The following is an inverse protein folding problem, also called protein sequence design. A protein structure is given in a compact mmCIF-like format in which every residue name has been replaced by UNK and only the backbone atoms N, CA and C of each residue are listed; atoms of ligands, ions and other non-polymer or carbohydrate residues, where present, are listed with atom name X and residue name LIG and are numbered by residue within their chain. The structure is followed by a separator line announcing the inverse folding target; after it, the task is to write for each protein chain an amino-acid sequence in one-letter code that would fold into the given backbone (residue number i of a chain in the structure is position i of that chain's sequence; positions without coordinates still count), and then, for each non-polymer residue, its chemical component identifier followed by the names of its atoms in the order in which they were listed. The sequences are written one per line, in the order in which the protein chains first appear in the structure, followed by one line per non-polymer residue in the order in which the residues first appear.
data_IF_564576131887
#
_entry.id   IF_564576131887
#
_cell.length_a   1.000
_cell.length_b   1.000
_cell.length_c   1.000
_cell.angle_alpha   90.00
_cell.angle_beta   90.00
_cell.angle_gamma   90.00
#
_symmetry.space_group_name_H-M   'P 1'
#
loop_
_entity.id
_entity.type
_entity.pdbx_description
1 polymer ?
#
# COMPACT_ATOMS: atom_id res chain seq x y z
N UNK A 1 -31.45 -12.83 52.76
CA UNK A 1 -31.52 -11.78 51.59
C UNK A 1 -30.40 -12.07 51.42
N UNK A 2 -30.44 -12.23 49.85
CA UNK A 2 -29.36 -13.33 49.04
C UNK A 2 -28.82 -11.97 47.70
N UNK A 3 -28.04 -11.52 47.92
CA UNK A 3 -27.55 -10.61 46.64
C UNK A 3 -27.33 -11.99 45.98
N UNK A 4 -27.44 -11.60 44.47
CA UNK A 4 -27.00 -12.23 43.34
C UNK A 4 -26.56 -11.16 42.49
N UNK A 5 -25.32 -11.09 42.31
CA UNK A 5 -23.66 -10.27 41.93
C UNK A 5 -24.21 -11.19 40.57
N UNK A 6 -24.75 -9.93 38.66
CA UNK A 6 -24.73 -9.65 38.05
C UNK A 6 -23.46 -9.79 37.93
N UNK A 7 -22.70 -10.57 36.79
CA UNK A 7 -21.68 -10.33 36.30
C UNK A 7 -21.58 -10.01 34.70
N UNK A 8 -21.60 -8.97 34.58
CA UNK A 8 -21.73 -8.22 33.12
C UNK A 8 -20.46 -8.55 32.64
N UNK A 9 -20.92 -9.48 31.34
CA UNK A 9 -19.49 -9.82 30.65
C UNK A 9 -19.29 -9.21 29.37
N UNK A 10 -18.72 -7.91 29.49
CA UNK A 10 -18.66 -7.16 28.51
C UNK A 10 -17.97 -8.05 27.36
N UNK A 11 -18.53 -8.41 26.01
CA UNK A 11 -18.00 -9.05 24.67
C UNK A 11 -17.45 -7.39 23.85
N UNK A 12 -16.04 -7.50 23.80
CA UNK A 12 -15.19 -6.87 23.21
C UNK A 12 -15.93 -7.41 21.82
N UNK A 13 -17.01 -7.09 20.88
CA UNK A 13 -16.97 -7.03 19.52
C UNK A 13 -15.58 -5.56 18.74
N UNK A 14 -14.47 -6.75 18.40
CA UNK A 14 -13.67 -5.66 17.79
C UNK A 14 -13.75 -6.86 16.37
N UNK A 15 -14.58 -6.30 15.32
CA UNK A 15 -15.15 -6.50 14.19
C UNK A 15 -14.97 -5.74 12.96
N UNK A 16 -16.01 -4.33 12.76
CA UNK A 16 -16.01 -3.36 11.75
C UNK A 16 -14.59 -2.55 11.05
N UNK A 17 -14.05 -2.15 12.22
CA UNK A 17 -13.01 -1.33 11.44
C UNK A 17 -11.87 -2.10 10.35
N UNK A 18 -11.18 -2.89 10.77
CA UNK A 18 -10.28 -3.80 10.05
C UNK A 18 -10.46 -4.09 8.48
N UNK A 19 -12.07 -4.57 8.47
CA UNK A 19 -12.02 -4.91 7.44
C UNK A 19 -12.96 -3.72 6.27
N UNK A 20 -13.41 -2.46 7.39
CA UNK A 20 -13.15 -1.39 6.18
C UNK A 20 -11.91 -0.72 6.05
N UNK A 21 -10.68 -0.84 6.32
CA UNK A 21 -9.88 -0.34 6.55
C UNK A 21 -9.08 -1.20 4.83
N UNK A 22 -9.38 -2.78 4.67
CA UNK A 22 -8.57 -3.59 4.20
C UNK A 22 -9.34 -3.12 2.63
N UNK A 23 -10.55 -3.03 2.93
CA UNK A 23 -11.43 -2.52 1.53
C UNK A 23 -11.16 -1.16 1.00
N UNK A 24 -11.11 -0.19 1.88
CA UNK A 24 -9.83 1.03 1.86
C UNK A 24 -9.02 0.95 1.08
N UNK A 25 -8.13 0.35 1.37
CA UNK A 25 -6.41 -0.27 0.97
C UNK A 25 -6.49 -0.74 -0.21
N UNK A 26 -7.20 -1.73 -0.81
CA UNK A 26 -7.51 -2.44 -1.99
C UNK A 26 -8.27 -1.53 -2.87
N UNK A 27 -9.31 -0.98 -2.63
CA UNK A 27 -9.39 0.45 -3.64
C UNK A 27 -7.95 1.57 -4.04
N UNK A 28 -7.62 2.26 -2.73
CA UNK A 28 -6.69 2.94 -3.00
C UNK A 28 -5.25 1.96 -4.13
N UNK A 29 -5.36 0.70 -3.90
CA UNK A 29 -4.26 -0.16 -4.94
C UNK A 29 -5.02 -0.60 -6.60
N UNK A 30 -6.39 -0.05 -6.57
CA UNK A 30 -6.88 -0.15 -8.30
C UNK A 30 -6.65 1.30 -8.67
N UNK A 31 -6.26 2.45 -7.77
CA UNK A 31 -6.10 3.81 -8.07
C UNK A 31 -4.60 4.23 -8.29
N UNK A 32 -3.70 3.19 -7.59
CA UNK A 32 -2.77 3.01 -7.72
C UNK A 32 -2.07 2.66 -9.22
N UNK A 33 -2.56 1.27 -9.36
CA UNK A 33 -2.32 0.57 -10.89
C UNK A 33 -2.95 1.43 -11.71
N UNK A 34 -4.04 2.10 -12.06
CA UNK A 34 -4.65 2.90 -12.48
C UNK A 34 -3.69 3.78 -13.17
N UNK A 35 -3.30 4.96 -12.08
CA UNK A 35 -2.45 5.75 -12.41
C UNK A 35 -0.92 5.61 -13.44
N UNK A 36 -0.40 4.21 -12.81
CA UNK A 36 0.48 3.59 -12.80
C UNK A 36 0.88 3.50 -14.37
N UNK A 37 -0.31 2.54 -14.80
CA UNK A 37 -0.52 2.05 -16.06
C UNK A 37 -0.61 2.97 -17.30
N UNK A 38 -1.54 4.46 -16.51
CA UNK A 38 -1.82 5.50 -17.41
C UNK A 38 -0.15 6.60 -17.74
N UNK A 39 0.89 6.23 -16.58
CA UNK A 39 1.66 7.01 -16.57
C UNK A 39 1.06 8.45 -16.10
N UNK A 40 0.74 8.22 -15.16
CA UNK A 40 -0.37 9.84 -14.35
C UNK A 40 1.07 9.75 -13.23
N UNK A 41 1.93 9.58 -13.44
CA UNK A 41 2.83 9.57 -11.95
C UNK A 41 2.56 11.17 -10.92
N UNK A 42 2.11 12.14 -11.40
CA UNK A 42 1.30 13.45 -10.45
C UNK A 42 0.29 12.67 -9.86
N UNK A 43 -0.43 12.19 -10.09
CA UNK A 43 -1.82 11.15 -9.21
C UNK A 43 -1.17 10.22 -8.31
N UNK A 44 -0.37 9.20 -8.73
CA UNK A 44 0.45 8.33 -7.99
C UNK A 44 1.73 9.14 -6.78
N UNK A 45 2.04 10.11 -6.76
CA UNK A 45 3.23 10.96 -6.20
C UNK A 45 1.93 11.39 -5.63
N UNK A 46 0.54 11.97 -5.56
CA UNK A 46 -0.24 12.04 -4.47
C UNK A 46 -0.85 11.35 -3.72
N UNK A 47 -0.75 10.04 -4.07
CA UNK A 47 -0.99 9.34 -3.04
C UNK A 47 -0.03 8.74 -1.52
N UNK A 48 1.25 8.97 -1.51
CA UNK A 48 2.28 8.99 -1.10
C UNK A 48 2.39 10.11 -0.12
N UNK A 49 2.81 10.15 1.10
CA UNK A 49 2.76 11.47 2.53
C UNK A 49 4.11 11.98 2.46
N UNK A 50 4.06 13.70 2.56
CA UNK A 50 4.84 14.25 1.67
C UNK A 50 6.59 14.09 2.26
N UNK A 51 6.52 13.52 3.02
CA UNK A 51 7.85 12.47 3.38
C UNK A 51 8.16 10.58 3.69
N UNK A 52 7.35 10.39 2.91
CA UNK A 52 7.43 9.09 2.76
C UNK A 52 8.60 9.11 2.02
N UNK A 53 8.77 7.63 2.33
CA UNK A 53 9.84 6.32 2.20
C UNK A 53 9.44 5.37 1.26
N UNK A 54 10.18 5.61 -0.18
CA UNK A 54 10.63 4.21 -1.17
C UNK A 54 11.78 3.76 -1.27
N UNK A 55 11.91 2.14 -0.68
CA UNK A 55 13.13 1.52 -0.36
C UNK A 55 12.99 0.88 -2.16
N UNK A 56 13.06 1.12 -3.22
CA UNK A 56 13.06 0.06 -4.30
C UNK A 56 14.41 -0.88 -4.45
N UNK A 57 14.29 -2.26 -4.88
CA UNK A 57 15.45 -3.19 -4.68
C UNK A 57 16.61 -2.73 -6.08
N UNK A 58 17.57 -3.14 -5.41
CA UNK A 58 18.69 -2.84 -6.01
C UNK A 58 19.56 -1.08 -6.09
N UNK A 59 18.48 -0.08 -6.08
CA UNK A 59 18.39 1.13 -5.92
C UNK A 59 18.49 1.99 -4.38
N UNK A 60 19.00 3.13 -4.65
CA UNK A 60 19.11 4.03 -3.61
C UNK A 60 17.84 4.22 -2.92
N UNK A 61 17.18 4.25 -1.33
CA UNK A 61 15.92 4.99 -1.18
C UNK A 61 15.63 6.30 -1.69
N UNK A 62 14.31 6.18 -2.03
CA UNK A 62 13.51 7.77 -2.45
C UNK A 62 13.50 8.41 -1.33
N UNK A 63 13.22 9.58 -0.65
CA UNK A 63 12.65 10.45 0.71
C UNK A 63 12.15 11.07 0.10
N UNK A 64 10.48 11.58 0.41
CA UNK A 64 9.74 12.99 0.29
C UNK A 64 9.00 12.48 -1.09
N UNK A 65 7.65 12.94 -1.35
CA UNK A 65 6.94 12.59 -2.57
C UNK A 65 7.35 12.97 -3.99
N UNK A 66 8.02 14.46 -4.11
CA UNK A 66 8.23 14.68 -5.41
C UNK A 66 9.86 13.42 -5.79
N UNK A 67 10.94 12.73 -4.72
CA UNK A 67 11.73 12.07 -5.66
C UNK A 67 10.86 10.49 -5.32
N UNK A 68 10.09 10.10 -5.04
CA UNK A 68 8.73 8.95 -5.22
C UNK A 68 8.10 8.74 -6.52
N UNK A 69 7.94 10.42 -6.46
CA UNK A 69 7.33 10.30 -7.95
C UNK A 69 8.35 10.27 -8.98
N UNK A 70 9.57 10.97 -9.08
CA UNK A 70 10.45 10.91 -10.09
C UNK A 70 10.77 9.16 -10.15
N UNK A 71 10.74 8.37 -9.19
CA UNK A 71 11.16 6.92 -9.29
C UNK A 71 10.21 6.55 -10.47
N UNK A 72 8.59 6.59 -9.78
CA UNK A 72 7.68 5.83 -10.50
C UNK A 72 7.70 6.39 -11.97
N UNK A 73 7.70 7.57 -12.36
CA UNK A 73 7.85 8.48 -13.64
C UNK A 73 9.11 7.23 -14.39
N UNK A 74 10.11 7.49 -13.77
CA UNK A 74 11.60 6.50 -14.19
C UNK A 74 11.22 5.16 -14.12
N UNK A 75 11.08 4.06 -13.18
CA UNK A 75 10.22 3.12 -13.88
C UNK A 75 9.53 2.40 -14.39
N UNK A 76 8.50 3.75 -14.83
CA UNK A 76 7.10 3.73 -15.85
C UNK A 76 7.70 3.43 -17.17
N UNK A 77 9.22 4.00 -17.68
CA UNK A 77 10.03 3.90 -19.06
C UNK A 77 10.09 2.01 -18.98
N UNK A 78 10.35 1.58 -18.00
CA UNK A 78 10.84 0.38 -18.27
C UNK A 78 10.10 -0.87 -18.03
N UNK A 79 8.77 -0.57 -17.18
CA UNK A 79 8.11 -1.55 -16.82
C UNK A 79 6.69 -1.11 -16.95
N UNK A 80 5.43 -1.82 -17.26
CA UNK A 80 4.23 -1.82 -17.35
C UNK A 80 2.88 -3.27 -17.08
N UNK A 81 1.72 -2.69 -17.07
CA UNK A 81 1.06 -3.84 -16.51
C UNK A 81 0.88 -4.28 -15.35
N UNK A 82 1.00 -3.03 -14.16
CA UNK A 82 1.56 -3.32 -13.15
C UNK A 82 0.00 -3.63 -12.42
N UNK A 83 0.07 -4.58 -11.71
CA UNK A 83 -0.90 -5.68 -11.03
C UNK A 83 -0.73 -5.38 -9.40
N UNK A 84 -1.69 -5.32 -7.83
CA UNK A 84 -1.31 -5.19 -6.84
C UNK A 84 -2.02 -6.82 -6.60
N UNK A 85 -1.79 -7.31 -5.29
CA UNK A 85 -2.92 -8.11 -4.64
C UNK A 85 -2.52 -7.62 -3.33
N UNK A 86 -3.54 -6.93 -2.58
CA UNK A 86 -3.69 -6.97 -0.87
C UNK A 86 -3.61 -8.59 -0.38
N UNK A 87 -3.13 -8.82 0.38
CA UNK A 87 -2.87 -10.23 0.63
C UNK A 87 -3.48 -9.98 2.27
N UNK A 88 -2.77 -9.31 3.05
CA UNK A 88 -2.86 -8.88 4.71
C UNK A 88 -3.14 -7.40 5.37
N UNK A 89 -4.13 -6.62 5.69
CA UNK A 89 -4.23 -5.81 6.51
C UNK A 89 -4.19 -5.82 7.95
N UNK A 90 -3.11 -5.15 8.32
CA UNK A 90 -3.52 -5.27 9.71
C UNK A 90 -3.73 -3.63 10.15
N UNK A 91 -4.35 -3.05 11.21
CA UNK A 91 -4.23 -1.75 11.82
C UNK A 91 -3.57 -1.54 12.64
N UNK A 92 -2.48 -0.83 12.49
CA UNK A 92 -1.43 -0.18 13.75
C UNK A 92 -1.45 0.75 14.46
N UNK A 93 -3.08 0.70 15.21
CA UNK A 93 -3.54 2.11 15.86
C UNK A 93 -4.61 2.60 14.84
N UNK A 94 -5.21 3.97 14.99
CA UNK A 94 -6.22 4.78 14.64
C UNK A 94 -5.44 5.82 13.20
N UNK A 95 -4.44 5.71 13.24
CA UNK A 95 -4.01 6.71 12.24
C UNK A 95 -2.86 5.67 11.37
N UNK A 96 -2.41 4.32 11.24
CA UNK A 96 -1.35 3.84 10.36
C UNK A 96 -2.34 2.33 10.58
N UNK A 97 -1.92 1.54 9.09
CA UNK A 97 -1.90 0.19 8.84
C UNK A 97 -0.50 -0.18 8.01
N UNK A 98 -0.42 -1.43 8.57
CA UNK A 98 0.86 -2.38 7.56
C UNK A 98 -0.46 -3.09 6.62
N UNK A 99 0.36 -3.35 5.08
CA UNK A 99 0.07 -3.77 3.94
C UNK A 99 0.55 -4.81 3.98
N UNK A 100 0.52 -6.45 3.57
CA UNK A 100 1.14 -7.09 2.33
C UNK A 100 0.59 -7.62 1.39
N UNK A 101 0.94 -7.07 0.45
CA UNK A 101 0.70 -7.56 -1.15
C UNK A 101 1.67 -8.44 -1.95
N UNK A 102 1.35 -8.76 -2.99
CA UNK A 102 1.82 -9.21 -3.97
C UNK A 102 2.07 -8.30 -5.25
N UNK A 103 2.85 -8.49 -6.62
CA UNK A 103 2.49 -7.56 -7.36
C UNK A 103 3.15 -8.25 -8.71
N UNK A 104 2.60 -8.44 -9.65
CA UNK A 104 3.15 -8.69 -11.26
C UNK A 104 3.29 -7.44 -11.79
N UNK A 105 4.07 -7.42 -12.84
CA UNK A 105 4.29 -6.15 -14.07
C UNK A 105 4.79 -6.95 -15.24
N UNK A 106 4.94 -6.40 -16.48
CA UNK A 106 6.32 -6.55 -17.24
C UNK A 106 7.03 -5.77 -18.00
N UNK A 107 7.82 -6.24 -18.30
CA UNK A 107 9.07 -5.46 -18.89
C UNK A 107 8.72 -4.76 -20.19
N UNK A 108 9.05 -3.93 -20.67
CA UNK A 108 8.94 -2.71 -21.79
C UNK A 108 10.55 -3.45 -22.26
N UNK A 109 10.16 -3.73 -23.99
CA UNK A 109 11.17 -3.91 -24.88
C UNK A 109 11.30 -4.94 -25.41
N UNK A 110 11.87 -5.52 -26.94
CA UNK A 110 11.31 -6.74 -27.93
C UNK A 110 11.10 -7.80 -26.76
N UNK A 111 11.76 -8.03 -25.78
CA UNK A 111 11.13 -9.14 -25.28
C UNK A 111 11.07 -8.79 -23.53
N UNK A 112 9.51 -8.98 -23.86
CA UNK A 112 8.88 -8.70 -22.71
C UNK A 112 8.42 -9.98 -21.82
N UNK A 113 9.29 -9.63 -20.06
CA UNK A 113 9.16 -10.63 -19.52
C UNK A 113 8.01 -10.29 -18.08
N UNK A 114 7.37 -11.20 -17.89
CA UNK A 114 6.62 -11.08 -16.64
C UNK A 114 7.53 -11.06 -15.18
N UNK A 115 7.64 -10.41 -14.67
CA UNK A 115 8.21 -10.14 -12.97
C UNK A 115 6.98 -10.00 -12.19
N UNK A 116 7.42 -10.79 -11.11
CA UNK A 116 6.22 -10.71 -9.89
C UNK A 116 7.06 -10.96 -8.64
N UNK A 117 6.84 -10.21 -7.30
CA UNK A 117 6.99 -10.42 -6.08
C UNK A 117 6.17 -9.69 -4.92
N UNK A 118 6.49 -9.35 -4.27
CA UNK A 118 5.54 -9.27 -2.86
C UNK A 118 6.16 -7.49 -2.32
N UNK A 119 5.20 -7.54 -1.50
CA UNK A 119 5.75 -5.24 -1.18
C UNK A 119 4.80 -5.41 0.55
N UNK A 120 5.75 -4.73 1.06
CA UNK A 120 5.00 -4.36 2.57
C UNK A 120 5.05 -2.84 2.41
N UNK A 121 4.01 -2.21 2.53
CA UNK A 121 3.32 -0.97 2.91
C UNK A 121 3.13 -0.62 4.24
N UNK A 122 3.62 0.84 4.60
CA UNK A 122 2.98 1.47 5.96
C UNK A 122 2.10 2.43 5.06
N UNK A 123 0.96 2.24 5.52
CA UNK A 123 0.10 3.36 5.49
C UNK A 123 0.15 4.08 6.33
N UNK A 124 -0.49 5.72 6.18
CA UNK A 124 -0.77 6.68 7.65
C UNK A 124 -1.64 7.40 6.73
N UNK A 125 -2.82 7.39 7.84
CA UNK A 125 -3.96 8.65 7.95
C UNK A 125 -3.78 9.87 7.89
N UNK A 126 -3.76 11.18 6.59
CA UNK A 126 -3.18 12.40 6.96
C UNK A 126 -4.97 13.06 6.72
N UNK A 127 -5.64 13.53 7.39
CA UNK A 127 -6.53 13.98 7.43
C UNK A 127 -7.56 12.99 7.33
N UNK A 128 -8.57 12.71 6.49
CA UNK A 128 -9.28 11.52 6.37
C UNK A 128 -8.99 10.55 5.35
N UNK A 129 -7.73 10.62 4.37
CA UNK A 129 -6.96 10.02 3.65
C UNK A 129 -6.04 9.17 4.34
N UNK A 130 -6.21 7.89 3.64
CA UNK A 130 -4.89 6.89 3.34
C UNK A 130 -3.86 7.51 2.61
N UNK A 131 -2.80 7.12 3.36
CA UNK A 131 -1.69 7.65 2.06
C UNK A 131 -0.12 7.02 2.28
N UNK A 132 0.17 6.64 1.25
CA UNK A 132 1.82 5.66 1.74
C UNK A 132 2.91 6.07 2.41
N UNK A 133 3.01 5.80 3.72
CA UNK A 133 4.35 6.74 4.29
C UNK A 133 5.36 5.53 4.12
N UNK A 134 5.51 4.39 4.18
CA UNK A 134 6.71 3.53 3.59
C UNK A 134 6.37 2.02 2.29
N UNK A 135 7.01 2.22 1.68
CA UNK A 135 6.76 1.14 0.54
C UNK A 135 8.30 0.61 0.23
N UNK A 136 8.21 -0.70 0.07
CA UNK A 136 9.65 -1.94 -0.08
C UNK A 136 8.91 -3.13 -0.68
N UNK A 137 9.56 -3.34 -1.81
CA UNK A 137 9.53 -4.77 -2.57
C UNK A 137 10.64 -5.12 -3.25
N UNK A 138 10.27 -6.57 -3.29
CA UNK A 138 11.13 -7.34 -3.70
C UNK A 138 10.38 -8.71 -4.47
N UNK A 139 10.99 -8.49 -5.73
CA UNK A 139 10.86 -9.49 -6.61
C UNK A 139 11.22 -11.03 -6.02
N UNK A 140 10.58 -12.18 -6.67
CA UNK A 140 10.36 -13.55 -6.30
C UNK A 140 12.22 -14.12 -6.69
N UNK A 141 12.47 -13.48 -7.85
CA UNK A 141 13.54 -14.45 -8.52
C UNK A 141 14.47 -13.17 -9.24
#
# INVERSE_FOLDING_TARGET
MRLTALTFAAVLLVGPAVAQDKATIEKLNDAFEAAFNKGDFAALGNMYTEDAYLLPPGSEMAKGRSNVQAYWAKAGEAVSDLKLTTVDVKSLGSDAAREIGTFSLMTKGQQRQQVAGKYVVVWQKVGNDWKLATDIWNADK
#
